data_IF_419199495421
#
_entry.id   IF_419199495421
#
_cell.length_a   1.000
_cell.length_b   1.000
_cell.length_c   1.000
_cell.angle_alpha   90.00
_cell.angle_beta   90.00
_cell.angle_gamma   90.00
#
_symmetry.space_group_name_H-M   'P 1'
#
loop_
_entity.id
_entity.type
_entity.pdbx_description
1 polymer ?
#
# COMPACT_ATOMS: atom_id res chain seq x y z
N UNK A 1 6.24 16.97 -26.39
CA UNK A 1 6.58 17.00 -27.58
C UNK A 1 5.81 16.16 -28.06
N UNK A 2 5.70 14.73 -27.91
CA UNK A 2 5.02 13.84 -29.25
C UNK A 2 3.21 14.30 -29.38
N UNK A 3 3.01 14.61 -28.10
CA UNK A 3 1.50 15.12 -27.98
C UNK A 3 0.89 16.71 -28.51
N UNK A 4 2.17 17.31 -28.81
CA UNK A 4 2.43 18.85 -29.32
C UNK A 4 2.61 18.44 -30.37
N UNK A 5 3.25 17.49 -31.25
CA UNK A 5 3.64 18.00 -32.88
C UNK A 5 2.40 17.71 -33.68
N UNK A 6 2.35 18.82 -34.82
CA UNK A 6 1.58 18.88 -35.94
C UNK A 6 1.23 17.95 -36.78
N UNK A 7 1.85 16.83 -36.88
CA UNK A 7 1.95 15.33 -37.78
C UNK A 7 0.92 14.48 -36.33
N UNK A 8 0.13 14.53 -36.91
CA UNK A 8 -1.60 13.27 -36.41
C UNK A 8 -0.87 11.60 -36.49
N UNK A 9 -0.05 11.57 -37.54
CA UNK A 9 0.65 10.12 -37.28
C UNK A 9 1.58 9.57 -36.35
N UNK A 10 2.35 10.55 -35.58
CA UNK A 10 3.08 10.27 -34.72
C UNK A 10 2.25 10.09 -33.34
N UNK A 11 0.81 10.28 -33.18
CA UNK A 11 0.15 9.45 -32.21
C UNK A 11 0.20 8.00 -32.81
N UNK A 12 -0.10 7.51 -33.64
CA UNK A 12 -0.58 6.43 -34.33
C UNK A 12 0.79 5.90 -33.96
N UNK A 13 2.44 5.67 -34.30
CA UNK A 13 3.36 5.19 -33.80
C UNK A 13 3.67 5.42 -32.28
N UNK A 14 3.87 6.43 -31.44
CA UNK A 14 3.40 6.31 -30.47
C UNK A 14 2.85 5.13 -29.74
N UNK A 15 1.06 5.05 -30.82
CA UNK A 15 0.64 3.54 -29.77
C UNK A 15 0.84 2.48 -30.52
N UNK A 16 1.13 2.54 -31.74
CA UNK A 16 1.99 1.11 -32.20
C UNK A 16 3.32 1.20 -30.93
N UNK A 17 4.20 1.34 -31.11
CA UNK A 17 5.45 1.40 -30.17
C UNK A 17 4.81 1.10 -28.73
N UNK A 18 4.12 1.67 -28.30
CA UNK A 18 3.53 1.64 -27.06
C UNK A 18 2.74 -0.30 -26.75
N UNK A 19 2.27 -0.92 -27.60
CA UNK A 19 2.02 -1.89 -27.62
C UNK A 19 2.84 -2.94 -28.05
N UNK A 20 3.89 -2.80 -28.73
CA UNK A 20 4.95 -3.36 -28.84
C UNK A 20 5.99 -3.40 -27.75
N UNK A 21 6.31 -2.25 -27.23
CA UNK A 21 7.33 -2.51 -26.49
C UNK A 21 6.93 -2.20 -24.65
N UNK A 22 5.90 -1.59 -24.44
CA UNK A 22 5.11 -1.08 -23.46
C UNK A 22 5.00 0.44 -23.09
N UNK A 23 4.24 0.88 -22.90
CA UNK A 23 3.68 2.51 -22.50
C UNK A 23 4.60 3.18 -21.88
N UNK A 24 4.63 2.04 -20.79
CA UNK A 24 5.37 2.83 -19.66
C UNK A 24 7.35 2.83 -20.25
N UNK A 25 7.61 1.63 -20.69
CA UNK A 25 8.83 1.85 -21.40
C UNK A 25 9.36 3.21 -22.44
N UNK A 26 8.64 3.85 -23.10
CA UNK A 26 8.21 4.45 -23.97
C UNK A 26 8.36 5.56 -23.55
N UNK A 27 7.51 6.00 -22.14
CA UNK A 27 7.27 7.22 -21.61
C UNK A 27 8.65 7.46 -20.87
N UNK A 28 9.51 6.33 -20.02
CA UNK A 28 10.75 6.48 -19.37
C UNK A 28 11.74 6.67 -20.24
N UNK A 29 11.68 5.92 -21.53
CA UNK A 29 13.02 5.91 -22.81
C UNK A 29 12.44 7.68 -23.14
N UNK A 30 11.63 8.63 -23.15
CA UNK A 30 11.33 9.84 -23.54
C UNK A 30 12.18 10.56 -22.38
N UNK A 31 11.36 10.52 -21.47
CA UNK A 31 12.23 11.05 -20.29
C UNK A 31 13.21 11.28 -20.15
N UNK A 32 13.85 10.23 -20.57
CA UNK A 32 15.15 9.99 -20.49
C UNK A 32 16.25 10.46 -21.33
N UNK A 33 15.53 10.99 -22.73
CA UNK A 33 16.30 11.12 -23.81
C UNK A 33 15.97 12.67 -24.12
N UNK A 34 15.16 13.07 -23.10
CA UNK A 34 14.72 14.49 -22.91
C UNK A 34 15.70 15.35 -22.16
N UNK A 35 15.64 14.78 -20.85
CA UNK A 35 16.34 15.32 -20.04
C UNK A 35 18.21 14.99 -19.40
N UNK A 36 18.36 13.95 -20.50
CA UNK A 36 19.71 13.48 -19.98
C UNK A 36 19.92 13.08 -18.65
N UNK A 37 19.55 12.97 -17.65
CA UNK A 37 19.33 12.66 -16.37
C UNK A 37 18.38 11.60 -16.21
N UNK A 38 18.72 10.50 -14.92
CA UNK A 38 17.95 9.80 -14.12
C UNK A 38 16.52 10.23 -13.98
N UNK A 39 15.39 8.69 -13.90
CA UNK A 39 14.53 9.92 -13.24
C UNK A 39 14.47 9.25 -11.87
N UNK A 40 14.13 10.12 -11.13
CA UNK A 40 13.99 10.59 -9.73
C UNK A 40 12.87 9.70 -9.18
N UNK A 41 12.05 9.81 -9.82
CA UNK A 41 10.34 9.19 -9.53
C UNK A 41 10.41 8.15 -9.72
N UNK A 42 9.54 7.01 -9.50
CA UNK A 42 9.79 5.83 -10.19
C UNK A 42 8.07 5.90 -10.50
N UNK A 43 8.22 4.90 -11.76
CA UNK A 43 7.25 5.11 -13.13
C UNK A 43 6.10 4.14 -12.83
N UNK A 44 6.40 3.19 -11.92
CA UNK A 44 5.81 1.15 -11.32
C UNK A 44 6.58 0.68 -12.15
N UNK A 45 5.93 -0.51 -12.46
CA UNK A 45 6.59 -1.61 -13.06
C UNK A 45 5.55 -2.32 -14.24
N UNK A 46 6.50 -2.51 -15.41
CA UNK A 46 5.58 -3.02 -16.21
C UNK A 46 5.37 -4.92 -16.21
N UNK A 47 6.04 -5.26 -15.28
CA UNK A 47 5.84 -6.63 -15.21
C UNK A 47 4.25 -6.82 -14.83
N UNK A 48 3.99 -7.97 -15.06
CA UNK A 48 2.70 -8.43 -15.04
C UNK A 48 3.03 -9.70 -13.97
N UNK A 49 2.10 -9.48 -12.91
CA UNK A 49 1.80 -11.08 -11.53
C UNK A 49 0.52 -11.46 -11.89
N UNK A 50 0.56 -12.38 -11.24
CA UNK A 50 -0.39 -13.76 -11.29
C UNK A 50 -1.40 -12.73 -10.36
N UNK A 51 -2.68 -12.07 -11.10
CA UNK A 51 -3.47 -12.05 -10.39
C UNK A 51 -4.33 -12.74 -8.77
N UNK A 52 -5.38 -12.22 -8.03
CA UNK A 52 -5.67 -13.09 -6.96
C UNK A 52 -7.09 -13.75 -8.03
N UNK A 53 -7.17 -13.07 -8.99
CA UNK A 53 -8.93 -13.80 -9.82
C UNK A 53 -8.32 -15.15 -10.47
N UNK A 54 -6.78 -15.59 -10.39
CA UNK A 54 -6.21 -16.63 -10.97
C UNK A 54 -6.55 -18.16 -9.89
N UNK A 55 -7.05 -17.68 -8.67
CA UNK A 55 -7.25 -18.47 -7.51
C UNK A 55 -8.69 -18.28 -7.89
N UNK A 56 -9.04 -20.03 -7.47
CA UNK A 56 -10.33 -20.86 -7.66
C UNK A 56 -10.44 -21.26 -6.13
N UNK A 57 -11.74 -21.28 -5.72
CA UNK A 57 -12.41 -22.46 -4.55
C UNK A 57 -12.39 -23.23 -5.34
N UNK A 58 -12.15 -24.99 -5.57
CA UNK A 58 -12.96 -25.61 -5.40
C UNK A 58 -14.41 -25.98 -5.04
N UNK A 59 -15.28 -26.61 -6.01
CA UNK A 59 -16.40 -26.32 -5.25
C UNK A 59 -16.82 -28.19 -4.58
N UNK A 60 -17.53 -28.29 -3.78
CA UNK A 60 -17.52 -28.95 -2.77
C UNK A 60 -19.08 -29.11 -2.52
N UNK A 61 -19.61 -28.83 -3.40
CA UNK A 61 -21.44 -29.05 -3.29
C UNK A 61 -21.66 -30.53 -3.20
N UNK A 62 -21.15 -31.27 -3.69
CA UNK A 62 -21.51 -32.94 -3.41
C UNK A 62 -21.34 -33.45 -2.46
N UNK A 63 -19.90 -33.17 -1.44
CA UNK A 63 -19.63 -33.12 0.00
C UNK A 63 -20.24 -32.43 1.23
N UNK A 64 -20.79 -31.23 0.42
CA UNK A 64 -20.99 -30.07 1.43
C UNK A 64 -21.79 -29.05 1.34
N UNK A 65 -22.88 -29.10 1.76
CA UNK A 65 -24.32 -28.44 0.79
C UNK A 65 -23.89 -26.94 1.21
N UNK A 66 -24.13 -25.95 0.30
CA UNK A 66 -23.65 -24.75 0.94
C UNK A 66 -24.92 -24.27 2.06
N UNK A 67 -24.21 -23.16 2.76
CA UNK A 67 -24.74 -22.89 3.86
C UNK A 67 -25.92 -21.42 3.78
N UNK A 68 -27.14 -22.00 4.42
CA UNK A 68 -28.00 -21.20 3.67
C UNK A 68 -27.70 -19.12 3.65
N UNK A 69 -28.48 -18.73 2.94
CA UNK A 69 -28.15 -17.12 2.73
C UNK A 69 -29.03 -16.60 4.26
N UNK A 70 -28.28 -15.43 4.85
CA UNK A 70 -28.26 -14.98 6.18
C UNK A 70 -27.65 -15.93 7.24
N UNK A 71 -26.91 -17.12 7.36
CA UNK A 71 -26.70 -17.45 8.17
C UNK A 71 -25.47 -16.69 9.00
N UNK A 72 -25.20 -16.37 9.78
CA UNK A 72 -23.79 -15.96 10.43
C UNK A 72 -22.81 -16.80 10.24
N UNK A 73 -21.92 -16.26 9.98
CA UNK A 73 -20.45 -17.08 9.18
C UNK A 73 -19.44 -15.87 10.72
N UNK A 74 -18.82 -16.76 10.98
CA UNK A 74 -17.09 -16.32 12.02
C UNK A 74 -16.60 -15.95 11.23
N UNK A 75 -16.09 -14.65 10.87
CA UNK A 75 -14.77 -13.86 10.02
C UNK A 75 -13.59 -13.99 11.17
N UNK A 76 -13.80 -14.21 12.06
CA UNK A 76 -12.41 -13.43 13.15
C UNK A 76 -11.22 -14.37 12.52
N UNK A 77 -10.36 -13.49 12.41
CA UNK A 77 -8.74 -13.83 11.78
C UNK A 77 -7.68 -13.81 13.24
N UNK A 78 -7.01 -14.45 13.23
CA UNK A 78 -5.94 -14.97 14.40
C UNK A 78 -4.59 -14.69 13.42
N UNK A 79 -3.71 -13.14 13.80
CA UNK A 79 -2.43 -12.91 13.09
C UNK A 79 -1.52 -13.58 14.28
N UNK A 80 -0.45 -14.35 14.43
CA UNK A 80 0.42 -14.61 15.20
C UNK A 80 0.22 -15.43 15.95
N UNK A 81 -0.79 -16.36 15.63
CA UNK A 81 -1.22 -17.53 16.90
C UNK A 81 -0.07 -18.15 18.01
N UNK A 82 1.14 -18.22 17.49
CA UNK A 82 2.25 -18.43 18.49
C UNK A 82 2.98 -17.25 18.61
N UNK A 83 2.86 -16.15 18.61
CA UNK A 83 3.35 -15.35 19.58
C UNK A 83 2.81 -14.98 20.99
N UNK A 84 3.44 -14.13 21.80
CA UNK A 84 3.03 -13.82 23.42
C UNK A 84 2.29 -13.00 23.37
N UNK A 85 1.56 -12.21 22.12
CA UNK A 85 0.62 -11.51 22.19
C UNK A 85 0.22 -11.53 20.51
N UNK A 86 -1.00 -12.37 20.20
CA UNK A 86 -1.60 -12.66 18.88
C UNK A 86 -2.72 -11.25 18.48
N UNK A 87 -2.35 -11.27 17.47
CA UNK A 87 -3.29 -9.96 17.19
C UNK A 87 -4.99 -10.61 16.47
N UNK A 88 -5.86 -10.22 17.64
CA UNK A 88 -7.18 -10.71 16.82
C UNK A 88 -7.61 -10.11 16.49
N UNK A 89 -8.37 -10.47 14.84
CA UNK A 89 -9.42 -9.28 14.51
C UNK A 89 -11.07 -10.18 14.24
N UNK A 90 -11.88 -8.91 14.11
CA UNK A 90 -12.97 -9.63 13.99
C UNK A 90 -13.32 -9.90 12.31
N UNK A 91 -12.73 -9.18 11.55
CA UNK A 91 -12.42 -9.95 9.65
C UNK A 91 -11.22 -9.71 9.44
N UNK A 92 -11.21 -10.59 8.15
CA UNK A 92 -9.61 -10.75 7.46
C UNK A 92 -9.35 -9.15 6.63
N UNK A 93 -9.82 -8.40 6.96
CA UNK A 93 -9.86 -7.27 6.11
C UNK A 93 -8.88 -6.22 7.21
N UNK A 94 -7.79 -6.22 6.86
CA UNK A 94 -6.71 -5.10 7.09
C UNK A 94 -6.35 -3.76 6.56
N UNK A 95 -6.55 -2.61 7.19
CA UNK A 95 -6.34 -0.97 6.38
C UNK A 95 -5.12 -1.16 6.12
N UNK A 96 -4.91 -1.55 4.63
CA UNK A 96 -3.26 -0.84 4.00
C UNK A 96 -2.56 -0.28 4.80
N UNK A 97 -0.81 -0.13 4.91
CA UNK A 97 -0.17 0.89 5.11
C UNK A 97 -0.33 1.86 4.30
N UNK A 98 -0.33 2.98 3.90
CA UNK A 98 -0.20 4.52 3.66
C UNK A 98 0.61 5.72 4.23
N UNK A 99 1.23 6.02 4.06
CA UNK A 99 2.11 6.91 4.61
C UNK A 99 1.16 8.49 4.79
N UNK A 100 2.26 8.95 6.15
CA UNK A 100 1.21 10.19 6.45
C UNK A 100 1.79 11.46 5.49
N UNK A 101 1.50 12.15 5.22
CA UNK A 101 1.99 14.02 4.30
C UNK A 101 2.53 13.13 2.99
N UNK A 102 2.65 11.75 2.44
CA UNK A 102 3.20 11.54 1.35
C UNK A 102 1.91 11.19 0.20
N UNK A 103 0.64 10.32 1.24
CA UNK A 103 -0.36 9.60 0.44
C UNK A 103 -1.66 10.29 1.39
N UNK A 104 -1.66 10.53 2.95
CA UNK A 104 -2.71 10.90 3.87
C UNK A 104 -2.32 12.14 4.63
N UNK A 105 -3.56 12.82 4.59
CA UNK A 105 -3.79 14.28 5.26
C UNK A 105 -3.94 13.26 7.19
N UNK A 106 -3.58 13.85 7.94
CA UNK A 106 -3.91 13.62 9.26
C UNK A 106 -5.41 13.67 9.59
N UNK A 107 -5.95 14.25 9.50
CA UNK A 107 -7.78 14.15 9.77
C UNK A 107 -8.21 13.02 8.73
N UNK A 108 -7.88 12.66 7.61
CA UNK A 108 -7.68 11.35 7.08
C UNK A 108 -7.49 9.97 7.60
N UNK A 109 -6.03 10.06 7.80
CA UNK A 109 -5.57 8.39 8.95
C UNK A 109 -6.07 8.47 10.14
N UNK A 110 -7.07 9.69 10.78
CA UNK A 110 -7.22 9.54 12.19
C UNK A 110 -8.83 9.04 11.66
N UNK A 111 -9.25 9.95 11.03
CA UNK A 111 -10.60 8.88 10.36
C UNK A 111 -10.87 7.01 10.27
N UNK A 112 -9.28 7.14 9.21
CA UNK A 112 -9.20 5.26 9.40
C UNK A 112 -8.97 4.39 10.63
N UNK A 113 -8.04 4.94 11.71
CA UNK A 113 -7.83 4.55 12.70
C UNK A 113 -9.32 4.52 13.86
N UNK A 114 -9.96 5.03 13.68
CA UNK A 114 -11.58 5.23 14.38
C UNK A 114 -12.08 3.89 13.31
N UNK A 115 -12.20 4.03 12.16
CA UNK A 115 -13.25 3.36 11.31
C UNK A 115 -12.43 1.31 11.34
N UNK A 116 -10.91 1.27 11.90
CA UNK A 116 -10.52 0.28 12.16
C UNK A 116 -11.30 -0.39 13.26
N UNK A 117 -11.24 0.64 14.64
CA UNK A 117 -11.49 0.23 15.82
C UNK A 117 -12.84 -0.31 15.93
N UNK A 118 -13.81 0.40 15.01
CA UNK A 118 -15.22 -0.01 14.71
C UNK A 118 -15.33 -0.86 13.68
N UNK A 119 -14.99 -1.15 13.28
CA UNK A 119 -15.16 -2.74 12.26
C UNK A 119 -14.33 -3.55 12.89
N UNK A 120 -13.92 -3.33 14.14
CA UNK A 120 -12.69 -4.42 15.03
C UNK A 120 -11.65 -5.25 13.77
N UNK A 121 -11.11 -4.61 13.16
CA UNK A 121 -9.87 -4.91 12.62
C UNK A 121 -8.76 -3.65 13.04
N UNK A 122 -7.47 -3.99 12.37
CA UNK A 122 -6.11 -3.37 12.43
C UNK A 122 -6.21 -2.05 11.52
N UNK A 123 -5.14 -0.64 12.32
CA UNK A 123 -5.10 0.06 11.17
C UNK A 123 -3.50 0.04 11.11
N UNK A 124 -3.18 0.34 9.93
CA UNK A 124 -1.64 -0.20 9.74
C UNK A 124 -0.97 1.82 9.25
N UNK A 125 0.01 1.64 9.96
CA UNK A 125 0.48 3.11 10.45
C UNK A 125 1.14 3.39 8.78
N UNK A 126 1.28 2.79 7.88
CA UNK A 126 2.10 2.94 6.50
C UNK A 126 3.84 3.30 7.14
N UNK A 127 4.91 4.01 6.30
CA UNK A 127 5.95 3.97 6.03
C UNK A 127 6.58 4.93 7.49
N UNK A 128 5.31 6.49 7.29
CA UNK A 128 6.02 7.93 8.30
C UNK A 128 5.61 7.31 10.01
N UNK A 129 5.27 6.10 10.30
CA UNK A 129 4.93 5.50 11.52
C UNK A 129 3.00 6.33 11.83
N UNK A 130 3.04 6.60 13.40
CA UNK A 130 2.10 6.58 13.69
C UNK A 130 1.45 7.83 14.82
N UNK A 131 0.53 9.00 14.68
CA UNK A 131 0.52 9.57 15.55
C UNK A 131 0.37 8.97 16.86
N UNK A 132 0.22 9.79 17.95
CA UNK A 132 -0.37 9.72 19.22
C UNK A 132 -1.23 10.00 19.69
N UNK A 133 -2.54 10.62 18.33
CA UNK A 133 -3.72 10.61 18.19
C UNK A 133 -4.79 8.95 17.82
N UNK A 134 -3.69 9.15 16.79
CA UNK A 134 -4.21 7.40 15.98
C UNK A 134 -4.03 6.14 16.69
N UNK A 135 -3.04 6.52 17.90
CA UNK A 135 -3.13 5.30 18.50
C UNK A 135 -4.18 5.79 19.70
N UNK A 136 -4.96 6.62 20.36
CA UNK A 136 -5.92 6.77 20.97
C UNK A 136 -6.94 6.58 19.90
N UNK A 137 -7.21 6.70 19.13
CA UNK A 137 -7.96 6.31 18.19
C UNK A 137 -8.61 4.59 17.49
N UNK A 138 -7.17 4.19 17.75
CA UNK A 138 -6.91 2.68 17.18
C UNK A 138 -6.70 1.61 17.75
N UNK A 139 -7.89 0.52 18.28
CA UNK A 139 -7.79 -0.14 18.99
C UNK A 139 -6.50 -1.09 18.48
N UNK A 140 -6.19 -1.47 17.37
CA UNK A 140 -5.07 -2.29 17.17
C UNK A 140 -4.28 -1.55 16.37
N UNK A 141 -2.79 -1.32 16.48
CA UNK A 141 -2.08 -0.93 15.63
C UNK A 141 -1.24 -1.49 14.83
N UNK A 142 -0.86 -1.92 13.02
CA UNK A 142 0.36 -2.14 12.72
C UNK A 142 1.49 -1.68 12.39
N UNK A 143 2.31 -1.19 13.16
CA UNK A 143 3.26 -0.39 12.42
C UNK A 143 4.27 -0.85 11.66
N UNK A 144 4.37 -0.29 10.45
CA UNK A 144 4.90 -0.67 9.52
C UNK A 144 6.35 -0.28 9.65
N UNK A 145 7.77 -1.05 9.92
CA UNK A 145 9.23 -0.93 9.75
C UNK A 145 9.79 -1.07 8.62
N UNK A 146 10.38 0.19 8.59
CA UNK A 146 10.97 0.09 6.93
C UNK A 146 12.27 0.60 7.16
N UNK A 147 12.88 1.10 5.67
CA UNK A 147 14.27 1.60 5.50
C UNK A 147 14.34 2.65 6.35
N UNK A 148 13.22 3.25 6.13
CA UNK A 148 13.67 4.58 6.69
C UNK A 148 14.08 4.80 8.06
N UNK A 149 14.51 5.97 8.45
CA UNK A 149 15.06 6.00 10.16
C UNK A 149 13.07 6.88 10.99
N UNK A 150 12.65 6.64 10.32
CA UNK A 150 11.28 7.90 11.08
C UNK A 150 10.78 6.42 11.82
N UNK A 151 10.18 6.46 13.06
CA UNK A 151 9.25 5.99 13.44
C UNK A 151 9.94 4.28 14.04
N UNK A 152 11.48 4.27 14.25
CA UNK A 152 12.00 3.69 14.66
C UNK A 152 12.35 3.68 16.10
N UNK A 153 11.76 4.58 16.66
CA UNK A 153 12.25 4.74 18.26
C UNK A 153 11.50 3.08 19.05
N UNK A 154 12.15 2.84 19.81
CA UNK A 154 11.98 2.05 20.87
C UNK A 154 10.72 2.13 21.37
N UNK A 155 9.87 2.98 21.65
CA UNK A 155 8.86 3.78 22.79
C UNK A 155 7.62 3.64 21.51
N UNK A 156 7.96 3.61 20.47
CA UNK A 156 7.01 3.93 18.94
C UNK A 156 6.79 2.29 19.25
N UNK A 157 7.46 1.38 19.01
CA UNK A 157 7.48 0.14 18.38
C UNK A 157 7.11 -0.70 19.53
N UNK A 158 7.09 -0.28 21.13
CA UNK A 158 6.34 -0.53 22.31
C UNK A 158 4.75 -0.71 22.05
N UNK A 159 4.38 0.41 21.58
CA UNK A 159 2.86 0.84 21.38
C UNK A 159 2.29 0.15 20.16
N UNK A 160 3.28 -0.79 19.29
CA UNK A 160 2.26 -1.74 18.27
C UNK A 160 1.77 -2.56 18.47
N UNK A 161 0.63 -3.20 18.56
CA UNK A 161 -0.04 -4.43 18.68
C UNK A 161 0.60 -5.39 17.66
N UNK A 162 1.12 -5.05 16.33
CA UNK A 162 2.40 -6.07 15.28
C UNK A 162 3.12 -4.96 14.59
N UNK A 163 4.42 -5.60 14.28
CA UNK A 163 5.05 -5.23 13.60
C UNK A 163 4.95 -5.59 11.98
N UNK A 164 4.96 -4.90 10.92
CA UNK A 164 4.82 -5.54 9.72
C UNK A 164 6.54 -5.09 9.04
N UNK A 165 7.22 -5.58 8.65
CA UNK A 165 8.55 -5.78 8.07
C UNK A 165 8.45 -5.03 6.48
N UNK A 166 8.37 -4.46 5.83
CA UNK A 166 8.67 -3.71 5.15
C UNK A 166 10.17 -3.60 4.37
N UNK A 167 9.84 -4.25 3.04
CA UNK A 167 11.28 -4.35 2.43
C UNK A 167 11.22 -3.20 1.24
N UNK A 168 10.56 -2.70 0.90
CA UNK A 168 10.26 -1.98 -0.26
C UNK A 168 8.66 -2.02 -1.21
N UNK A 169 8.70 -1.55 -2.01
CA UNK A 169 7.51 -1.73 -3.35
C UNK A 169 8.42 -2.08 -4.76
N UNK A 170 7.56 -3.05 -5.34
CA UNK A 170 7.86 -3.33 -6.57
C UNK A 170 8.04 -2.03 -7.55
N UNK A 171 7.16 -1.68 -7.34
CA UNK A 171 6.73 -0.55 -8.04
C UNK A 171 7.25 0.38 -8.58
N UNK A 172 8.62 0.95 -7.74
CA UNK A 172 9.41 2.08 -7.18
C UNK A 172 10.89 1.51 -7.83
N UNK A 173 11.05 0.34 -8.07
CA UNK A 173 12.12 0.16 -8.63
C UNK A 173 13.35 -0.19 -7.58
N UNK A 174 13.31 0.07 -6.45
CA UNK A 174 14.11 0.30 -5.36
C UNK A 174 14.52 1.31 -5.13
N UNK A 175 14.04 2.06 -5.79
CA UNK A 175 14.33 3.91 -5.22
C UNK A 175 13.76 4.18 -3.91
N UNK A 176 14.27 4.76 -3.50
CA UNK A 176 14.37 5.45 -2.15
C UNK A 176 12.45 6.23 -2.63
N UNK A 177 11.58 5.96 -1.81
CA UNK A 177 10.87 7.18 -1.27
C UNK A 177 11.09 8.44 -0.95
N UNK A 178 11.48 9.22 -1.07
CA UNK A 178 11.86 11.31 -0.42
C UNK A 178 10.38 11.39 -0.38
N UNK A 179 10.63 11.96 1.48
CA UNK A 179 9.04 12.39 1.92
C UNK A 179 10.47 13.96 2.29
N UNK A 180 9.91 15.25 1.24
CA UNK A 180 10.20 16.59 1.12
C UNK A 180 9.80 17.15 2.67
N UNK A 181 10.36 17.79 3.75
CA UNK A 181 10.22 18.66 4.51
C UNK A 181 8.62 19.06 4.99
N UNK A 182 8.48 20.00 3.83
CA UNK A 182 7.94 20.80 3.51
C UNK A 182 6.38 20.12 2.87
N UNK A 183 5.92 18.77 2.58
CA UNK A 183 4.90 18.25 2.65
C UNK A 183 4.33 17.33 3.71
N UNK A 184 5.23 17.68 5.19
CA UNK A 184 4.86 17.02 5.97
C UNK A 184 4.43 17.81 7.47
N UNK A 185 3.36 17.61 7.87
CA UNK A 185 3.63 18.96 9.51
C UNK A 185 4.44 18.45 10.61
N UNK A 186 5.26 20.31 10.93
CA UNK A 186 5.97 20.63 12.02
C UNK A 186 6.22 19.03 13.29
N UNK A 187 4.97 18.37 13.04
CA UNK A 187 5.32 16.97 14.40
C UNK A 187 5.77 15.98 13.66
N UNK A 188 5.93 15.97 12.55
CA UNK A 188 6.98 14.57 11.89
C UNK A 188 8.13 15.15 11.56
N UNK A 189 8.55 16.62 11.33
CA UNK A 189 9.77 16.82 11.21
C UNK A 189 10.23 16.80 12.88
#
# INVERSE_FOLDING_TARGET
>A
AIMTDEYGENIWEFISAGSRIGLQNIVELNLRSESGQIIERPLGTPKKYSSVQSLIFPYAQIDNMPIPGGSSIDTSTIIGKKAKKPLYLKTPLIIAGMAYGYALSEPFRLALAKGSSLAGTAFNSGQSGFLPKERQAADKIIHQYTRGHWGKKSETLQQADAIELHFGQGGVGGLPMVLEPNTVSKRMR
#
